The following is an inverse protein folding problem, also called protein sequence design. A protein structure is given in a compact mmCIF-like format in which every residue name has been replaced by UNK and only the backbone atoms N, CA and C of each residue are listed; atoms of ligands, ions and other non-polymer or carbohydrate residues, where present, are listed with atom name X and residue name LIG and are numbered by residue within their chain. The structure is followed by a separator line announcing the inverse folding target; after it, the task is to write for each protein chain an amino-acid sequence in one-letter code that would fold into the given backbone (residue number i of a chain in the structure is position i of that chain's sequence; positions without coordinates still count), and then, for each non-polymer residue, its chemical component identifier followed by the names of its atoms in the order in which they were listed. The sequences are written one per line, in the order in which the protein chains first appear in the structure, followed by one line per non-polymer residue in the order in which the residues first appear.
data_IF_127623460105
#
_entry.id   IF_127623460105
#
_cell.length_a   1.000
_cell.length_b   1.000
_cell.length_c   1.000
_cell.angle_alpha   90.00
_cell.angle_beta   90.00
_cell.angle_gamma   90.00
#
_symmetry.space_group_name_H-M   'P 1'
#
loop_
_entity.id
_entity.type
_entity.pdbx_description
1 polymer ?
#
# COMPACT_ATOMS: atom_id res chain seq x y z
N UNK A 1 -33.94 21.31 16.35
CA UNK A 1 -32.67 21.29 17.18
C UNK A 1 -32.55 20.21 15.66
N UNK A 2 -30.87 21.20 15.24
CA UNK A 2 -30.37 20.35 13.52
C UNK A 2 -29.86 18.76 13.72
N UNK A 3 -30.68 18.05 14.67
CA UNK A 3 -30.24 16.41 14.91
C UNK A 3 -31.72 15.52 14.82
N UNK A 4 -32.20 16.53 14.35
CA UNK A 4 -34.39 15.93 14.39
C UNK A 4 -34.43 15.44 12.94
N UNK A 5 -33.87 16.09 12.17
CA UNK A 5 -33.96 15.79 10.43
C UNK A 5 -32.81 15.33 9.63
N UNK A 6 -31.82 14.39 10.78
CA UNK A 6 -30.37 13.60 10.40
C UNK A 6 -29.50 14.99 9.94
N UNK A 7 -28.30 14.17 9.35
CA UNK A 7 -26.96 15.12 8.69
C UNK A 7 -27.07 14.05 7.60
N UNK A 8 -26.02 14.63 6.43
CA UNK A 8 -25.75 14.48 5.30
C UNK A 8 -23.89 14.31 5.97
N UNK A 9 -23.71 13.70 5.46
CA UNK A 9 -22.21 12.95 5.31
C UNK A 9 -21.84 12.78 4.51
N UNK A 10 -20.60 13.67 3.79
CA UNK A 10 -19.46 13.13 3.05
C UNK A 10 -18.10 12.92 2.68
N UNK A 11 -17.39 12.37 2.41
CA UNK A 11 -16.17 12.64 2.93
C UNK A 11 -15.84 12.23 0.71
N UNK A 12 -14.95 13.34 0.88
CA UNK A 12 -14.01 13.25 -0.72
C UNK A 12 -12.49 12.79 -0.60
N UNK A 13 -11.92 11.90 -0.90
CA UNK A 13 -10.33 11.71 -0.28
C UNK A 13 -9.90 11.90 -2.10
N UNK A 14 -8.81 12.88 -2.06
CA UNK A 14 -8.00 12.88 -3.19
C UNK A 14 -6.09 12.64 -2.91
N UNK A 15 -6.40 11.63 -3.58
CA UNK A 15 -4.37 11.21 -3.57
C UNK A 15 -3.64 10.82 -4.75
N UNK A 16 -2.28 11.75 -4.85
CA UNK A 16 -1.43 11.36 -5.80
C UNK A 16 -0.21 11.28 -4.95
N UNK A 17 0.46 10.06 -5.96
CA UNK A 17 1.83 10.26 -5.73
C UNK A 17 2.87 9.26 -6.07
N UNK A 18 3.97 8.95 -6.06
CA UNK A 18 4.96 7.74 -6.43
C UNK A 18 6.01 7.43 -5.60
N UNK A 19 6.33 5.85 -5.44
CA UNK A 19 7.43 5.45 -4.95
C UNK A 19 7.92 5.05 -6.04
N UNK A 20 9.48 5.30 -6.03
CA UNK A 20 10.49 4.74 -7.07
C UNK A 20 11.32 3.97 -6.06
N UNK A 21 12.32 3.21 -6.57
CA UNK A 21 13.45 2.77 -5.92
C UNK A 21 14.67 2.37 -6.73
N UNK A 22 15.62 2.82 -6.56
CA UNK A 22 16.91 2.41 -7.24
C UNK A 22 17.41 1.38 -6.45
N UNK A 23 18.05 0.23 -7.36
CA UNK A 23 18.14 -0.80 -6.62
C UNK A 23 19.24 -1.12 -6.92
N UNK A 24 20.49 -1.74 -6.07
CA UNK A 24 21.63 -1.90 -6.69
C UNK A 24 21.85 -3.66 -6.45
N UNK A 25 22.46 -4.65 -7.22
CA UNK A 25 21.98 -5.74 -6.87
C UNK A 25 23.69 -6.08 -7.41
N UNK A 26 23.71 -7.68 -6.80
CA UNK A 26 24.71 -8.62 -7.05
C UNK A 26 23.81 -10.06 -7.05
N UNK A 27 24.32 -10.75 -7.85
CA UNK A 27 24.16 -12.70 -7.69
C UNK A 27 25.02 -13.28 -8.67
N UNK A 28 25.48 -14.59 -7.95
CA UNK A 28 25.94 -15.92 -8.20
C UNK A 28 25.34 -17.16 -8.50
N UNK A 29 26.20 -18.13 -8.64
CA UNK A 29 25.90 -19.20 -8.24
C UNK A 29 26.57 -19.74 -7.78
N UNK A 30 27.01 -20.71 -6.13
CA UNK A 30 27.99 -21.51 -5.59
C UNK A 30 27.97 -22.86 -6.67
N UNK A 31 27.18 -23.33 -6.65
CA UNK A 31 27.44 -24.45 -8.33
C UNK A 31 25.98 -24.83 -9.11
N UNK A 32 25.58 -25.27 -10.02
CA UNK A 32 24.46 -25.49 -10.68
C UNK A 32 23.19 -25.22 -10.17
N UNK A 33 23.32 -25.72 -8.81
CA UNK A 33 21.73 -26.08 -8.13
C UNK A 33 21.62 -24.77 -7.21
N UNK A 34 22.66 -23.87 -7.17
CA UNK A 34 22.36 -22.87 -5.95
C UNK A 34 22.72 -21.66 -5.96
N UNK A 35 21.53 -20.92 -6.71
CA UNK A 35 21.66 -19.27 -6.66
C UNK A 35 21.60 -18.19 -5.41
N UNK A 36 22.56 -17.19 -5.26
CA UNK A 36 22.03 -16.08 -4.36
C UNK A 36 22.16 -14.89 -5.07
N UNK A 37 21.33 -13.72 -4.24
CA UNK A 37 21.26 -12.19 -4.34
C UNK A 37 21.36 -11.72 -3.43
N UNK A 38 21.85 -10.65 -3.65
CA UNK A 38 21.63 -9.54 -2.53
C UNK A 38 21.51 -8.23 -3.26
N UNK A 39 20.43 -7.67 -2.40
CA UNK A 39 19.97 -5.95 -3.80
C UNK A 39 20.29 -4.75 -1.99
N UNK A 40 21.06 -3.78 -2.30
CA UNK A 40 20.30 -3.01 -1.90
C UNK A 40 19.61 -1.60 -2.60
N UNK A 41 18.48 -1.76 -2.03
CA UNK A 41 17.18 -0.58 -2.08
C UNK A 41 17.53 0.67 -1.85
N UNK A 42 17.43 1.83 -2.24
CA UNK A 42 17.27 2.70 -2.22
C UNK A 42 15.78 3.37 -2.17
N UNK A 43 14.47 3.62 -1.45
CA UNK A 43 13.56 4.02 -2.07
C UNK A 43 13.04 5.51 -2.14
N UNK A 44 12.76 5.98 -2.93
CA UNK A 44 12.45 7.45 -2.78
C UNK A 44 10.51 7.50 -2.79
N UNK A 45 9.89 8.22 -1.75
CA UNK A 45 8.58 8.62 -1.41
C UNK A 45 8.21 9.88 -1.65
N UNK A 46 7.02 10.11 -2.32
CA UNK A 46 6.41 11.33 -3.03
C UNK A 46 5.16 11.14 -2.55
N UNK A 47 4.21 11.67 -1.59
CA UNK A 47 2.76 11.30 -1.53
C UNK A 47 1.85 12.58 -1.40
N UNK A 48 0.89 12.71 -1.70
CA UNK A 48 0.12 14.09 -1.42
C UNK A 48 -1.40 13.64 -1.17
N UNK A 49 -2.38 14.30 0.05
CA UNK A 49 -3.57 13.99 0.19
C UNK A 49 -4.41 15.10 0.90
N UNK A 50 -5.37 15.17 -0.30
CA UNK A 50 -6.31 16.20 0.20
C UNK A 50 -7.70 15.27 0.74
N UNK A 51 -8.41 15.22 2.16
CA UNK A 51 -9.37 14.93 2.32
C UNK A 51 -10.03 15.82 3.29
N UNK A 52 -12.13 16.17 2.31
CA UNK A 52 -12.48 17.06 3.13
C UNK A 52 -13.71 16.23 3.62
N UNK A 53 -13.70 15.83 4.49
CA UNK A 53 -14.79 15.47 5.44
C UNK A 53 -16.19 16.71 5.91
N UNK A 54 -17.28 16.46 5.53
CA UNK A 54 -18.55 17.54 5.17
C UNK A 54 -19.74 17.28 6.09
N UNK A 55 -20.15 17.69 7.13
CA UNK A 55 -21.43 17.34 7.34
C UNK A 55 -22.71 18.52 7.43
N UNK A 56 -23.97 18.10 6.39
CA UNK A 56 -24.57 19.03 6.14
C UNK A 56 -26.11 18.31 6.73
N UNK A 57 -27.05 19.56 6.89
CA UNK A 57 -28.07 19.70 7.29
C UNK A 57 -28.88 18.74 6.30
N UNK A 58 -29.79 17.86 6.68
CA UNK A 58 -30.47 16.99 5.62
C UNK A 58 -31.91 18.05 5.38
N UNK A 59 -32.44 18.96 6.35
CA UNK A 59 -33.33 20.09 6.01
C UNK A 59 -33.16 20.94 5.05
N UNK A 60 -34.52 21.75 4.76
CA UNK A 60 -34.35 23.21 4.66
C UNK A 60 -34.58 24.56 5.43
N UNK A 61 -34.43 23.65 6.69
CA UNK A 61 -35.14 24.66 7.78
C UNK A 61 -34.48 25.68 8.45
N UNK A 62 -34.22 26.85 9.00
CA UNK A 62 -33.38 27.74 9.45
C UNK A 62 -32.76 26.81 10.86
N UNK A 63 -32.28 26.46 11.05
CA UNK A 63 -32.21 26.05 12.73
C UNK A 63 -30.30 26.77 13.15
N UNK A 64 -29.73 27.26 12.90
CA UNK A 64 -28.62 27.97 12.93
C UNK A 64 -27.44 27.08 12.67
N UNK A 65 -27.78 25.73 11.82
CA UNK A 65 -26.60 25.02 11.08
C UNK A 65 -27.05 24.51 9.65
N UNK A 66 -26.20 24.86 8.67
CA UNK A 66 -26.26 24.27 7.02
C UNK A 66 -25.14 23.48 6.81
N UNK A 67 -23.72 23.72 7.65
CA UNK A 67 -22.80 22.58 7.52
C UNK A 67 -21.41 23.09 7.76
N UNK A 68 -20.86 21.83 8.30
CA UNK A 68 -19.90 21.74 8.92
C UNK A 68 -18.69 21.09 7.68
N UNK A 69 -17.46 21.69 7.57
CA UNK A 69 -16.37 20.67 6.55
C UNK A 69 -15.04 20.87 7.23
N UNK A 70 -14.71 20.11 7.34
CA UNK A 70 -12.85 19.62 7.88
C UNK A 70 -11.96 19.26 6.66
N UNK A 71 -11.22 20.29 5.75
CA UNK A 71 -10.11 19.70 5.21
C UNK A 71 -9.12 19.34 5.20
N UNK A 72 -8.26 18.56 5.26
CA UNK A 72 -6.87 18.50 5.74
C UNK A 72 -6.00 18.04 4.13
N UNK A 73 -4.73 19.11 4.15
CA UNK A 73 -3.83 18.72 3.06
C UNK A 73 -2.39 17.97 4.11
N UNK A 74 -2.16 16.54 2.99
CA UNK A 74 -1.22 16.05 3.41
C UNK A 74 -0.37 15.98 2.70
N UNK A 75 1.09 16.26 2.63
CA UNK A 75 2.36 15.79 1.88
C UNK A 75 3.71 15.19 2.51
N UNK A 76 3.70 13.94 2.00
CA UNK A 76 4.83 13.02 2.87
C UNK A 76 6.13 12.97 1.81
N UNK A 77 7.10 12.99 1.76
CA UNK A 77 7.96 13.18 1.23
C UNK A 77 9.36 12.44 1.77
N UNK A 78 10.51 11.59 1.29
CA UNK A 78 11.69 11.29 1.84
C UNK A 78 12.02 9.86 1.16
N UNK A 79 13.09 9.73 1.65
CA UNK A 79 13.88 8.56 1.52
C UNK A 79 14.49 7.61 2.10
N UNK A 80 14.77 6.02 1.36
CA UNK A 80 15.08 5.43 2.99
C UNK A 80 16.34 4.32 2.63
N UNK A 81 16.47 2.97 2.77
CA UNK A 81 17.23 2.35 2.53
C UNK A 81 16.93 1.22 3.11
N UNK A 82 16.63 -0.28 2.30
CA UNK A 82 16.62 -1.57 2.18
C UNK A 82 17.52 -2.46 2.28
N UNK A 83 17.51 -3.82 2.59
CA UNK A 83 18.20 -5.14 2.27
C UNK A 83 17.42 -6.09 1.78
N UNK A 84 17.72 -6.64 0.48
CA UNK A 84 16.96 -7.94 -0.20
C UNK A 84 18.27 -9.22 -0.60
N UNK A 85 17.50 -9.99 0.50
CA UNK A 85 18.82 -11.24 0.32
C UNK A 85 17.20 -12.29 -0.89
N UNK A 86 17.90 -13.43 -1.65
CA UNK A 86 17.27 -14.13 -2.17
C UNK A 86 18.31 -15.65 -2.17
N UNK A 87 17.97 -16.79 -2.36
CA UNK A 87 17.98 -17.81 -2.37
C UNK A 87 17.33 -18.98 -3.24
N UNK A 88 17.49 -19.34 -4.19
CA UNK A 88 17.19 -20.21 -5.29
C UNK A 88 17.92 -21.36 -5.34
N UNK A 89 16.95 -23.13 -4.57
CA UNK A 89 17.45 -24.01 -5.28
C UNK A 89 17.14 -24.71 -6.09
N UNK A 90 17.90 -25.30 -6.70
CA UNK A 90 17.44 -26.47 -8.11
C UNK A 90 17.49 -27.71 -7.90
N UNK A 91 16.83 -28.65 -7.04
CA UNK A 91 16.88 -30.05 -6.78
C UNK A 91 17.33 -30.88 -8.08
N UNK A 92 16.31 -30.34 -9.05
CA UNK A 92 16.29 -30.96 -10.35
C UNK A 92 15.98 -30.07 -11.04
N UNK A 93 16.42 -30.39 -12.58
CA UNK A 93 16.09 -29.22 -13.66
C UNK A 93 14.81 -29.07 -13.67
N UNK A 94 13.46 -29.67 -13.31
CA UNK A 94 12.67 -28.85 -14.01
C UNK A 94 11.70 -28.12 -12.38
N UNK A 95 12.27 -27.87 -11.33
CA UNK A 95 11.98 -27.56 -9.97
C UNK A 95 12.96 -26.53 -9.34
N UNK A 96 12.44 -25.42 -8.72
CA UNK A 96 13.17 -23.94 -8.25
C UNK A 96 12.14 -24.18 -7.14
N UNK A 97 13.18 -23.85 -6.17
CA UNK A 97 12.31 -23.47 -4.89
C UNK A 97 13.21 -22.41 -4.24
N UNK A 98 12.67 -21.57 -4.22
CA UNK A 98 13.25 -20.10 -3.68
C UNK A 98 12.64 -19.60 -2.72
N UNK A 99 13.75 -19.08 -1.73
CA UNK A 99 13.61 -17.83 -0.53
C UNK A 99 14.29 -16.87 -0.53
N UNK A 100 13.37 -15.81 -0.21
CA UNK A 100 13.71 -14.49 0.12
C UNK A 100 13.01 -13.68 1.11
N UNK A 101 14.26 -13.19 1.52
CA UNK A 101 14.14 -12.63 2.90
C UNK A 101 14.16 -10.46 2.33
N UNK A 102 13.39 -9.63 2.72
CA UNK A 102 12.95 -8.11 2.73
C UNK A 102 13.42 -7.51 3.96
N UNK A 103 14.71 -6.75 4.25
CA UNK A 103 14.53 -6.19 5.63
C UNK A 103 13.56 -5.31 6.19
N UNK A 104 13.44 -4.71 6.91
CA UNK A 104 12.46 -3.41 7.14
C UNK A 104 13.29 -2.64 6.41
N UNK A 105 12.41 -1.60 5.55
CA UNK A 105 13.14 -0.18 4.94
C UNK A 105 13.11 1.01 5.89
N UNK A 106 14.11 1.09 6.64
CA UNK A 106 14.65 2.60 7.14
C UNK A 106 14.24 3.46 6.28
N UNK A 107 13.02 4.41 6.30
CA UNK A 107 12.74 5.62 5.38
C UNK A 107 12.92 7.19 6.71
N UNK A 108 14.13 7.99 6.17
CA UNK A 108 13.04 9.42 6.60
C UNK A 108 12.46 9.77 5.62
N UNK A 109 11.30 10.38 7.13
CA UNK A 109 9.95 11.03 5.89
C UNK A 109 9.61 12.37 6.69
N UNK A 110 9.13 13.41 5.73
CA UNK A 110 9.01 14.63 6.36
C UNK A 110 7.49 15.17 5.66
N UNK A 111 6.63 15.24 6.62
CA UNK A 111 5.16 15.43 6.38
C UNK A 111 4.99 16.88 6.63
N UNK A 112 4.23 17.43 5.33
CA UNK A 112 3.96 18.96 5.39
C UNK A 112 2.23 18.70 5.37
N UNK A 113 1.32 19.56 6.54
CA UNK A 113 0.44 19.56 6.98
C UNK A 113 -0.37 20.91 6.90
N UNK A 114 -1.58 21.04 6.67
CA UNK A 114 -2.95 22.03 7.00
C UNK A 114 -3.72 21.45 7.16
N UNK A 115 -4.68 21.80 8.12
CA UNK A 115 -6.26 21.63 8.37
C UNK A 115 -7.06 22.89 8.12
N UNK A 116 -8.05 22.91 7.43
CA UNK A 116 -8.87 24.53 7.59
C UNK A 116 -10.20 23.63 8.06
N UNK A 117 -11.31 24.40 8.97
CA UNK A 117 -12.43 24.28 9.31
C UNK A 117 -13.36 25.21 9.08
N UNK A 118 -14.46 24.58 8.12
CA UNK A 118 -15.68 25.72 7.86
C UNK A 118 -16.87 25.80 8.35
N UNK A 119 -17.45 26.46 8.73
CA UNK A 119 -18.87 26.20 9.30
C UNK A 119 -19.85 27.30 8.94
N UNK A 120 -20.66 26.90 8.56
CA UNK A 120 -21.98 27.67 8.32
C UNK A 120 -22.89 27.77 9.09
N UNK A 121 -23.29 28.64 9.59
CA UNK A 121 -23.85 28.81 11.16
C UNK A 121 -25.58 29.78 10.69
N UNK A 122 -25.73 29.76 9.30
CA UNK A 122 -26.57 30.60 8.69
C UNK A 122 -27.03 31.74 9.75
N UNK A 123 -28.59 32.18 9.69
CA UNK A 123 -28.63 33.51 10.92
C UNK A 123 -27.87 33.89 12.12
N UNK A 124 -27.30 32.88 12.55
CA UNK A 124 -26.59 32.97 13.87
C UNK A 124 -24.89 33.97 13.37
N UNK A 125 -24.46 33.02 12.92
CA UNK A 125 -22.79 33.63 13.13
C UNK A 125 -22.56 33.69 11.08
N UNK A 126 -23.28 33.56 10.75
CA UNK A 126 -23.34 33.20 9.24
C UNK A 126 -21.97 31.69 8.75
N UNK A 127 -21.22 32.29 7.67
CA UNK A 127 -20.00 31.13 7.47
C UNK A 127 -18.44 31.45 8.08
N UNK A 128 -18.23 30.58 8.39
CA UNK A 128 -16.80 31.15 9.44
C UNK A 128 -15.62 29.93 8.86
N UNK A 129 -14.79 30.67 8.75
CA UNK A 129 -13.11 29.90 8.26
C UNK A 129 -12.45 30.00 9.28
N UNK A 130 -11.92 28.80 9.51
CA UNK A 130 -10.13 29.16 10.41
C UNK A 130 -9.07 28.18 10.03
N UNK A 131 -8.42 28.35 9.68
CA UNK A 131 -6.89 27.33 9.10
C UNK A 131 -5.85 27.10 9.95
N UNK A 132 -5.55 26.09 9.93
CA UNK A 132 -4.09 25.91 10.79
C UNK A 132 -2.72 26.77 10.42
N UNK A 133 -2.53 27.11 9.23
CA UNK A 133 -1.90 27.90 8.69
C UNK A 133 -1.79 29.47 9.24
N UNK A 134 -3.02 29.82 9.98
CA UNK A 134 -2.78 31.01 10.56
C UNK A 134 -1.88 30.75 12.13
N UNK A 135 -1.58 29.29 12.50
CA UNK A 135 -0.50 29.54 13.52
C UNK A 135 1.12 29.36 12.83
N UNK A 136 1.20 29.34 11.97
CA UNK A 136 2.67 28.94 11.19
C UNK A 136 2.65 30.47 10.02
N UNK A 137 2.32 31.42 10.33
CA UNK A 137 2.59 32.68 9.66
C UNK A 137 2.06 32.35 7.80
N UNK A 138 0.94 31.81 7.43
CA UNK A 138 0.01 31.18 6.20
C UNK A 138 1.58 29.75 5.70
N UNK A 139 2.37 29.16 6.53
CA UNK A 139 3.09 27.85 5.91
C UNK A 139 2.06 26.49 6.09
N UNK A 140 2.80 25.47 5.92
CA UNK A 140 2.52 24.21 6.28
C UNK A 140 3.50 24.28 7.37
N UNK A 141 2.69 23.62 8.50
CA UNK A 141 3.40 22.76 9.46
C UNK A 141 3.86 21.73 8.56
N UNK A 142 5.37 21.78 9.30
CA UNK A 142 6.06 20.56 8.93
C UNK A 142 6.90 19.82 10.01
N UNK A 143 6.92 18.31 9.60
CA UNK A 143 7.15 17.43 10.90
C UNK A 143 8.28 16.78 9.90
N UNK A 144 9.48 15.78 10.68
CA UNK A 144 9.99 14.96 9.65
C UNK A 144 10.85 13.89 11.06
N UNK A 145 10.40 12.52 10.73
CA UNK A 145 10.30 11.19 11.42
C UNK A 145 10.64 10.45 10.72
N UNK A 146 11.36 8.84 11.45
CA UNK A 146 11.52 8.32 11.08
C UNK A 146 10.68 7.13 11.11
N UNK A 147 10.50 6.23 9.68
CA UNK A 147 9.68 5.15 9.75
C UNK A 147 9.95 3.64 9.09
N UNK A 148 10.19 3.14 9.95
CA UNK A 148 10.09 1.26 9.82
C UNK A 148 9.42 0.76 9.19
N UNK A 149 9.31 -0.07 7.88
CA UNK A 149 8.22 -0.42 7.25
C UNK A 149 8.46 -2.17 7.78
N UNK A 150 7.09 -2.67 7.62
CA UNK A 150 7.29 -4.22 8.13
C UNK A 150 8.80 -4.81 6.95
N UNK A 151 9.25 -6.22 8.20
CA UNK A 151 9.78 -7.26 6.70
C UNK A 151 8.42 -7.67 6.54
N UNK A 152 9.48 -8.43 5.06
CA UNK A 152 8.81 -9.62 4.42
C UNK A 152 9.55 -10.96 4.54
N UNK A 153 8.97 -12.07 4.78
CA UNK A 153 9.72 -13.10 3.95
C UNK A 153 9.09 -14.24 2.85
N UNK A 154 9.02 -14.55 1.77
CA UNK A 154 8.72 -14.99 0.28
C UNK A 154 9.65 -16.53 0.31
N UNK A 155 8.34 -17.93 0.72
CA UNK A 155 9.22 -18.90 0.21
C UNK A 155 8.34 -19.09 -1.27
N UNK A 156 8.73 -19.56 -2.27
CA UNK A 156 8.65 -19.84 -3.45
C UNK A 156 8.85 -21.24 -4.33
N UNK A 157 7.84 -21.88 -4.94
CA UNK A 157 7.85 -23.02 -5.48
C UNK A 157 7.74 -23.16 -7.04
N UNK A 158 8.32 -23.35 -7.72
CA UNK A 158 7.85 -23.62 -9.73
C UNK A 158 8.51 -24.84 -9.91
N UNK A 159 7.83 -25.17 -10.94
CA UNK A 159 7.98 -26.46 -11.72
C UNK A 159 7.80 -25.82 -13.52
N UNK A 160 8.59 -26.68 -13.91
CA UNK A 160 8.84 -26.08 -15.33
C UNK A 160 8.32 -27.41 -16.22
N UNK A 161 7.71 -26.95 -17.39
CA UNK A 161 7.24 -27.78 -18.04
C UNK A 161 7.92 -28.27 -18.89
N UNK A 162 8.35 -29.45 -19.10
CA UNK A 162 9.47 -30.08 -20.41
C UNK A 162 10.58 -29.16 -20.41
N UNK A 163 11.17 -28.90 -19.16
CA UNK A 163 12.91 -28.28 -19.28
C UNK A 163 13.94 -28.83 -20.23
N UNK A 164 13.88 -27.99 -21.02
CA UNK A 164 15.06 -28.01 -22.32
C UNK A 164 16.42 -27.03 -21.93
N UNK A 165 17.15 -27.12 -22.76
CA UNK A 165 18.35 -26.27 -22.75
C UNK A 165 17.89 -25.34 -23.02
N UNK A 166 17.10 -25.04 -24.27
CA UNK A 166 17.00 -23.97 -24.85
C UNK A 166 15.51 -23.86 -24.47
N UNK A 167 15.19 -22.30 -23.86
CA UNK A 167 14.58 -21.83 -23.43
C UNK A 167 13.30 -21.65 -24.04
N UNK A 168 13.43 -21.41 -25.24
CA UNK A 168 12.10 -21.17 -26.20
C UNK A 168 11.20 -22.20 -26.65
N UNK A 169 12.42 -23.40 -26.33
CA UNK A 169 11.38 -25.00 -26.38
C UNK A 169 10.69 -25.25 -25.30
N UNK A 170 10.71 -24.52 -24.38
CA UNK A 170 10.39 -24.91 -22.70
C UNK A 170 8.69 -24.39 -23.10
N UNK A 171 7.81 -25.40 -22.58
CA UNK A 171 5.78 -25.48 -22.93
C UNK A 171 5.55 -24.66 -21.83
N UNK A 172 6.30 -24.07 -20.77
CA UNK A 172 5.37 -23.35 -19.78
C UNK A 172 6.35 -23.53 -18.22
N UNK A 173 5.61 -23.46 -17.19
CA UNK A 173 5.76 -23.50 -15.99
C UNK A 173 4.34 -23.12 -15.15
N UNK A 174 4.39 -23.49 -14.03
CA UNK A 174 3.49 -23.64 -12.66
C UNK A 174 4.42 -23.19 -11.53
N UNK A 175 4.24 -21.90 -10.68
CA UNK A 175 4.56 -21.29 -9.25
C UNK A 175 3.86 -21.24 -8.63
N UNK A 176 3.99 -21.28 -7.68
CA UNK A 176 3.30 -20.96 -6.07
C UNK A 176 3.88 -20.21 -4.86
N UNK A 177 3.42 -19.29 -4.36
CA UNK A 177 4.20 -18.09 -3.78
C UNK A 177 3.57 -18.39 -2.26
N UNK A 178 4.51 -18.43 -0.94
CA UNK A 178 3.30 -17.54 0.37
C UNK A 178 4.72 -16.89 0.74
N UNK A 179 4.28 -15.62 1.18
CA UNK A 179 4.75 -14.52 1.52
C UNK A 179 3.73 -14.24 3.33
N UNK A 180 4.97 -13.94 3.99
CA UNK A 180 4.83 -13.51 5.29
C UNK A 180 5.28 -12.27 5.50
N UNK A 181 4.27 -11.11 6.22
CA UNK A 181 4.60 -9.91 6.32
C UNK A 181 4.06 -9.54 7.51
N UNK A 182 5.17 -9.15 8.41
CA UNK A 182 4.85 -8.75 9.85
C UNK A 182 4.10 -7.30 10.12
N UNK A 183 2.53 -6.60 9.63
CA UNK A 183 2.71 -5.54 9.42
C UNK A 183 2.58 -4.85 10.81
N UNK A 184 2.60 -5.57 12.16
CA UNK A 184 2.61 -5.50 13.31
C UNK A 184 4.10 -4.49 13.75
N UNK A 185 5.05 -5.39 13.03
CA UNK A 185 6.69 -4.54 13.30
C UNK A 185 6.72 -3.38 12.78
N UNK A 186 5.88 -2.45 12.07
CA UNK A 186 5.63 -1.41 11.43
C UNK A 186 5.80 -0.19 12.92
N UNK A 187 6.69 1.06 12.53
CA UNK A 187 6.58 1.71 13.63
C UNK A 187 7.42 3.27 13.28
N UNK A 188 7.51 4.02 14.05
CA UNK A 188 7.96 5.45 13.92
C UNK A 188 9.01 5.91 14.96
N UNK A 189 9.80 6.52 14.52
CA UNK A 189 10.67 7.31 15.70
C UNK A 189 11.00 8.45 15.37
N UNK A 190 11.47 9.40 16.39
CA UNK A 190 11.72 10.85 16.25
C UNK A 190 13.01 10.90 15.58
N UNK A 191 13.10 11.43 14.12
CA UNK A 191 14.63 12.15 13.92
C UNK A 191 15.09 13.05 14.81
N UNK A 192 16.56 12.56 15.28
CA UNK A 192 17.73 12.67 15.98
C UNK A 192 18.10 14.15 15.58
N UNK A 193 17.89 14.51 14.55
CA UNK A 193 18.02 15.72 14.13
C UNK A 193 16.58 17.43 14.47
N UNK A 194 15.74 17.00 15.26
CA UNK A 194 14.68 17.60 16.09
C UNK A 194 14.36 17.77 17.33
N UNK A 195 14.15 19.18 17.53
CA UNK A 195 14.43 19.87 18.57
C UNK A 195 13.93 19.46 19.25
N UNK A 196 12.25 19.51 19.53
CA UNK A 196 11.56 18.61 20.69
C UNK A 196 11.79 17.10 20.70
N UNK A 197 12.58 16.59 21.31
CA UNK A 197 12.76 15.11 21.34
C UNK A 197 12.07 14.32 22.48
N UNK A 198 11.24 15.02 23.37
CA UNK A 198 10.73 14.43 24.50
C UNK A 198 9.26 14.35 24.41
N UNK A 199 8.35 15.22 23.88
CA UNK A 199 7.36 15.31 23.59
C UNK A 199 6.68 14.66 22.25
N UNK A 200 7.43 14.54 21.53
CA UNK A 200 7.69 13.68 20.16
C UNK A 200 7.81 12.24 20.29
N UNK A 201 8.91 11.96 20.97
CA UNK A 201 9.10 10.73 21.36
C UNK A 201 7.80 9.78 22.50
N UNK A 202 7.19 10.68 23.34
CA UNK A 202 6.23 9.87 24.13
C UNK A 202 4.61 10.02 22.82
N UNK A 203 4.76 10.84 21.56
CA UNK A 203 4.12 10.64 20.95
C UNK A 203 3.45 9.56 19.74
N UNK A 204 5.05 9.37 19.34
CA UNK A 204 5.20 8.29 18.30
C UNK A 204 5.01 6.73 18.89
N UNK A 205 5.52 6.75 20.66
CA UNK A 205 5.57 5.74 21.44
C UNK A 205 3.85 5.44 21.54
N UNK A 206 3.20 6.21 21.41
CA UNK A 206 1.42 5.81 21.93
C UNK A 206 1.19 5.39 20.41
N UNK A 207 1.55 6.40 19.32
CA UNK A 207 1.43 5.57 17.83
C UNK A 207 1.62 4.30 17.54
N UNK A 208 2.85 3.95 17.55
CA UNK A 208 3.45 2.45 17.78
C UNK A 208 2.66 1.50 18.73
N UNK A 209 1.71 1.80 19.91
CA UNK A 209 1.30 0.72 20.90
C UNK A 209 -0.28 0.40 20.19
N UNK A 210 -0.96 1.57 19.25
CA UNK A 210 -2.04 2.05 18.59
C UNK A 210 -1.68 1.02 17.18
N UNK A 211 -0.61 0.90 16.67
CA UNK A 211 -0.09 -0.02 15.12
C UNK A 211 0.25 -1.77 15.60
N UNK A 212 0.45 -1.43 17.11
CA UNK A 212 0.71 -3.08 17.73
C UNK A 212 -1.37 -3.31 18.05
N UNK A 213 -1.69 -2.69 17.91
CA UNK A 213 -2.89 -3.11 18.48
C UNK A 213 -3.78 -3.36 17.18
N UNK A 214 -3.74 -2.43 16.51
CA UNK A 214 -4.49 -2.59 14.93
C UNK A 214 -4.18 -3.74 14.08
N UNK A 215 -2.50 -3.62 14.22
CA UNK A 215 -2.20 -4.41 13.05
C UNK A 215 -1.93 -6.28 13.88
N UNK A 216 -1.72 -7.17 12.57
CA UNK A 216 -0.94 -8.40 12.94
C UNK A 216 -0.72 -9.04 11.94
N UNK A 217 0.53 -9.96 12.01
CA UNK A 217 1.29 -10.81 10.45
C UNK A 217 0.07 -10.97 9.91
N UNK A 218 0.49 -10.94 8.18
CA UNK A 218 -0.69 -11.27 7.17
C UNK A 218 0.02 -12.91 6.72
N UNK A 219 -0.48 -13.60 6.16
CA UNK A 219 0.25 -14.26 4.78
C UNK A 219 -0.68 -14.21 3.49
N UNK A 220 0.21 -14.03 2.76
CA UNK A 220 -0.57 -13.39 1.13
C UNK A 220 -0.08 -15.15 0.21
N UNK A 221 -1.08 -15.62 -0.28
CA UNK A 221 -0.57 -16.56 -1.36
C UNK A 221 -0.86 -16.35 -2.62
N UNK A 222 0.30 -16.79 -2.89
CA UNK A 222 0.11 -16.53 -4.57
C UNK A 222 0.36 -17.84 -5.82
N UNK A 223 -0.63 -18.35 -6.40
CA UNK A 223 -0.64 -19.12 -7.64
C UNK A 223 -0.56 -18.32 -9.19
N UNK A 224 0.47 -18.95 -9.63
CA UNK A 224 0.53 -18.60 -11.36
C UNK A 224 1.37 -19.62 -12.38
N UNK A 225 0.63 -19.49 -13.66
CA UNK A 225 1.49 -20.20 -14.55
C UNK A 225 1.15 -19.76 -15.64
N UNK A 226 2.26 -20.26 -16.77
CA UNK A 226 1.83 -19.87 -17.95
C UNK A 226 2.20 -21.18 -18.85
N UNK A 227 1.81 -21.10 -20.07
CA UNK A 227 1.79 -21.45 -21.30
C UNK A 227 2.43 -21.18 -22.26
N UNK A 228 2.93 -21.77 -22.74
CA UNK A 228 4.22 -21.06 -23.93
C UNK A 228 3.56 -22.37 -25.63
N UNK A 229 3.40 -21.80 -26.45
CA UNK A 229 2.97 -21.95 -27.86
C UNK A 229 3.55 -21.32 -28.99
N UNK A 230 4.74 -21.70 -29.26
CA UNK A 230 5.57 -21.51 -30.50
C UNK A 230 6.44 -19.77 -30.27
N UNK A 231 4.81 -18.86 -30.42
CA UNK A 231 5.00 -17.54 -30.35
C UNK A 231 3.96 -17.06 -29.50
N UNK A 232 3.20 -18.00 -29.07
CA UNK A 232 2.16 -16.77 -28.08
C UNK A 232 2.34 -17.88 -26.46
N UNK A 233 2.09 -16.95 -25.92
CA UNK A 233 2.04 -17.11 -24.47
C UNK A 233 0.97 -16.59 -23.50
N UNK A 234 -0.12 -17.97 -23.11
CA UNK A 234 -0.81 -17.40 -22.21
C UNK A 234 -0.72 -17.52 -20.76
N UNK A 235 -1.41 -16.96 -20.07
CA UNK A 235 -0.13 -16.49 -18.10
C UNK A 235 -2.14 -16.82 -17.72
N UNK A 236 -2.24 -17.28 -16.18
CA UNK A 236 -3.49 -17.31 -15.77
C UNK A 236 -2.30 -17.03 -14.26
N UNK A 237 -3.25 -16.18 -12.97
CA UNK A 237 -2.95 -15.92 -11.87
C UNK A 237 -3.92 -15.81 -10.67
N UNK A 238 -3.73 -15.67 -9.36
CA UNK A 238 -4.45 -15.76 -8.71
C UNK A 238 -3.73 -15.28 -7.71
N UNK A 239 -3.95 -14.26 -6.82
CA UNK A 239 -3.70 -13.93 -5.53
C UNK A 239 -4.52 -13.95 -4.68
N UNK A 240 -4.16 -14.30 -3.00
CA UNK A 240 -4.96 -13.94 -1.61
C UNK A 240 -3.92 -12.86 -1.06
N UNK A 241 -4.20 -12.20 -0.59
CA UNK A 241 -3.87 -11.32 0.28
C UNK A 241 -4.58 -10.96 1.80
N UNK A 242 -3.78 -11.30 2.80
CA UNK A 242 -4.22 -11.86 4.22
C UNK A 242 -4.20 -10.61 4.54
N UNK A 243 -5.66 -10.47 5.49
CA UNK A 243 -5.87 -9.55 6.09
C UNK A 243 -4.99 -9.24 7.55
N UNK A 244 -4.12 -8.16 7.24
CA UNK A 244 -3.09 -7.01 7.67
C UNK A 244 -4.02 -6.96 9.03
N UNK A 245 -5.21 -6.79 9.43
CA UNK A 245 -5.96 -6.50 11.24
C UNK A 245 -6.36 -7.13 12.03
N UNK A 246 -6.05 -6.92 12.96
CA UNK A 246 -6.45 -7.51 14.14
C UNK A 246 -7.83 -7.31 14.67
N UNK A 247 -8.98 -7.90 14.08
CA UNK A 247 -10.31 -7.84 14.09
C UNK A 247 -10.78 -7.33 15.84
N UNK A 248 -10.40 -6.39 16.00
CA UNK A 248 -11.45 -5.25 16.92
C UNK A 248 -13.00 -5.52 16.38
N UNK A 249 -13.29 -5.21 15.54
CA UNK A 249 -14.49 -4.76 15.21
C UNK A 249 -15.00 -5.46 13.34
N UNK A 250 -14.64 -6.22 13.69
CA UNK A 250 -15.09 -7.16 12.46
C UNK A 250 -14.24 -6.43 10.58
N UNK A 251 -13.25 -5.88 11.05
CA UNK A 251 -12.36 -5.47 10.02
C UNK A 251 -12.04 -6.50 8.83
N UNK A 252 -11.82 -6.55 7.54
CA UNK A 252 -11.96 -7.30 6.53
C UNK A 252 -10.64 -6.61 5.64
N UNK A 253 -9.63 -6.92 5.96
CA UNK A 253 -8.72 -6.19 4.78
C UNK A 253 -7.80 -6.86 3.55
N UNK A 254 -8.75 -7.89 3.65
CA UNK A 254 -8.18 -8.86 2.92
C UNK A 254 -8.98 -8.58 1.06
N UNK A 255 -7.69 -9.48 0.42
CA UNK A 255 -8.07 -9.31 -1.04
C UNK A 255 -7.48 -10.32 -1.93
N UNK A 256 -8.66 -10.22 -3.01
CA UNK A 256 -8.41 -11.19 -4.15
C UNK A 256 -8.47 -10.26 -5.35
N UNK A 257 -7.05 -10.99 -5.78
CA UNK A 257 -6.48 -10.28 -7.48
C UNK A 257 -6.70 -12.03 -8.20
N UNK A 258 -7.28 -11.62 -9.29
CA UNK A 258 -7.63 -12.44 -10.78
C UNK A 258 -6.24 -11.71 -11.59
N UNK A 259 -5.65 -12.77 -12.23
CA UNK A 259 -4.41 -12.28 -13.10
C UNK A 259 -4.50 -13.10 -14.67
N UNK A 260 -5.05 -12.52 -15.64
CA UNK A 260 -4.77 -13.36 -16.66
C UNK A 260 -4.01 -12.47 -17.82
N UNK A 261 -3.33 -12.92 -18.67
CA UNK A 261 -2.04 -12.26 -19.96
C UNK A 261 -1.78 -12.86 -20.74
N UNK A 262 -2.08 -12.67 -22.37
CA UNK A 262 -1.28 -13.30 -23.65
C UNK A 262 0.17 -12.13 -24.08
N UNK A 263 1.02 -13.27 -24.05
CA UNK A 263 2.15 -12.61 -24.76
C UNK A 263 2.58 -13.21 -26.36
N UNK A 264 2.95 -12.22 -27.06
CA UNK A 264 3.20 -12.69 -27.99
C UNK A 264 5.19 -12.37 -28.56
N UNK A 265 5.54 -13.12 -28.94
CA UNK A 265 7.22 -12.82 -28.56
C UNK A 265 7.45 -13.79 -30.64
N UNK A 266 8.57 -12.93 -31.11
CA UNK A 266 8.94 -13.11 -31.96
C UNK A 266 10.48 -12.54 -32.97
N UNK A 267 11.30 -13.00 -33.25
CA UNK A 267 12.66 -12.64 -34.33
C UNK A 267 12.81 -11.13 -32.67
N UNK A 268 12.79 -11.70 -32.06
CA UNK A 268 13.47 -10.43 -30.89
C UNK A 268 12.53 -9.45 -30.38
N UNK A 269 11.19 -9.42 -30.67
CA UNK A 269 10.03 -8.64 -30.87
C UNK A 269 9.29 -9.19 -29.42
N UNK A 270 8.39 -8.45 -28.87
CA UNK A 270 7.72 -9.18 -27.88
C UNK A 270 6.33 -8.09 -27.01
N UNK A 271 5.54 -8.80 -26.76
CA UNK A 271 4.08 -7.74 -27.13
C UNK A 271 3.31 -9.01 -25.86
N UNK A 272 3.35 -7.74 -24.64
CA UNK A 272 2.57 -8.62 -23.12
C UNK A 272 1.24 -8.04 -23.03
N UNK A 273 0.19 -8.07 -22.56
CA UNK A 273 -0.67 -7.55 -22.61
C UNK A 273 -1.35 -8.84 -21.20
N UNK A 274 -1.47 -8.01 -20.31
CA UNK A 274 -1.73 -8.44 -18.71
C UNK A 274 -3.11 -7.61 -18.03
N UNK A 275 -4.39 -8.18 -17.68
CA UNK A 275 -5.70 -7.69 -17.35
C UNK A 275 -5.27 -8.21 -15.70
N UNK A 276 -5.10 -7.38 -14.86
CA UNK A 276 -5.48 -7.86 -13.37
C UNK A 276 -6.75 -7.00 -12.68
N UNK A 277 -7.62 -7.76 -11.93
CA UNK A 277 -8.83 -7.78 -11.22
C UNK A 277 -8.74 -8.12 -9.59
N UNK A 278 -8.52 -6.92 -9.11
CA UNK A 278 -8.77 -6.67 -7.65
C UNK A 278 -9.64 -6.43 -6.98
N UNK A 279 -10.37 -7.46 -5.89
CA UNK A 279 -11.20 -7.76 -4.99
C UNK A 279 -10.68 -7.34 -3.71
N UNK A 280 -11.78 -6.40 -3.06
CA UNK A 280 -11.58 -6.31 -1.48
C UNK A 280 -12.72 -5.82 -0.55
N UNK A 281 -12.56 -5.89 0.73
CA UNK A 281 -13.50 -5.11 1.47
C UNK A 281 -12.28 -4.43 2.48
N UNK A 282 -13.07 -3.04 2.92
CA UNK A 282 -12.29 -2.16 3.95
C UNK A 282 -13.48 -1.64 4.64
N UNK A 283 -13.44 -0.60 5.57
CA UNK A 283 -13.86 -0.09 6.61
C UNK A 283 -13.73 1.12 6.68
N UNK A 284 -14.16 2.13 7.02
CA UNK A 284 -13.99 3.97 7.38
C UNK A 284 -15.08 4.14 8.07
N UNK A 285 -14.06 4.74 8.47
CA UNK A 285 -14.75 5.79 10.21
C UNK A 285 -13.93 6.68 9.95
N UNK A 286 -15.28 8.12 9.30
CA UNK A 286 -14.80 9.25 9.17
C UNK A 286 -14.25 9.96 10.52
N UNK A 287 -14.44 9.30 11.31
CA UNK A 287 -14.17 10.42 13.22
C UNK A 287 -14.37 8.93 14.16
N UNK A 288 -14.24 8.90 15.39
CA UNK A 288 -13.98 8.02 16.65
C UNK A 288 -14.65 8.51 17.34
N UNK A 289 -16.23 8.10 18.25
CA UNK A 289 -16.78 8.83 19.20
C UNK A 289 -15.99 8.53 20.40
N UNK A 290 -16.04 8.80 21.81
CA UNK A 290 -15.48 8.73 22.83
C UNK A 290 -16.31 6.79 23.50
N UNK A 291 -17.56 7.04 22.83
CA UNK A 291 -18.23 5.61 23.28
C UNK A 291 -18.90 5.22 22.08
N UNK A 292 -19.10 4.20 22.15
CA UNK A 292 -19.24 3.37 20.85
C UNK A 292 -20.65 3.18 21.07
N UNK A 293 -21.75 2.69 19.84
CA UNK A 293 -20.91 2.83 18.19
C UNK A 293 -20.55 3.87 17.74
N UNK A 294 -19.56 4.22 16.77
CA UNK A 294 -18.88 5.35 15.92
C UNK A 294 -19.30 4.73 14.68
N UNK A 295 -20.08 5.58 13.78
CA UNK A 295 -20.17 5.80 12.78
C UNK A 295 -18.98 5.25 11.69
N UNK A 296 -19.26 4.12 11.00
CA UNK A 296 -18.17 3.52 10.35
C UNK A 296 -19.38 3.43 8.83
N UNK A 297 -18.62 3.46 7.69
CA UNK A 297 -19.05 3.13 6.28
C UNK A 297 -18.16 1.90 5.49
N UNK A 298 -18.83 0.31 5.44
CA UNK A 298 -18.12 -0.48 4.89
C UNK A 298 -18.25 -0.30 3.08
N UNK A 299 -16.61 -0.15 2.81
CA UNK A 299 -15.98 0.23 1.57
C UNK A 299 -16.22 -1.05 0.50
N UNK A 300 -16.50 -1.63 -0.38
CA UNK A 300 -16.35 -2.38 -1.49
C UNK A 300 -15.73 -2.19 -2.74
N UNK A 301 -14.22 -2.18 -2.59
CA UNK A 301 -13.28 -1.83 -3.64
C UNK A 301 -13.15 -2.92 -4.92
N UNK A 302 -13.52 -2.88 -5.91
CA UNK A 302 -13.35 -3.12 -7.05
C UNK A 302 -12.44 -2.58 -8.25
N UNK A 303 -11.30 -3.03 -8.08
CA UNK A 303 -10.32 -2.50 -9.55
C UNK A 303 -10.09 -3.30 -10.03
N UNK A 304 -9.62 -2.61 -11.89
CA UNK A 304 -9.05 -3.52 -12.70
C UNK A 304 -8.04 -2.71 -13.34
N UNK A 305 -7.36 -3.46 -13.92
CA UNK A 305 -5.96 -2.65 -14.17
C UNK A 305 -5.40 -3.60 -16.03
N UNK A 306 -5.60 -2.79 -16.60
CA UNK A 306 -4.80 -3.40 -18.33
C UNK A 306 -2.97 -2.91 -17.82
N UNK A 307 -2.55 -3.90 -18.39
CA UNK A 307 -0.75 -3.20 -18.42
C UNK A 307 -0.14 -3.73 -20.05
N UNK A 308 0.04 -2.63 -20.58
CA UNK A 308 0.86 -3.37 -22.19
C UNK A 308 2.27 -3.21 -22.18
N UNK A 309 3.03 -4.50 -22.66
CA UNK A 309 4.49 -3.94 -22.21
C UNK A 309 4.94 -4.60 -23.72
N UNK A 310 5.78 -3.58 -24.10
CA UNK A 310 6.78 -3.65 -25.68
C UNK A 310 8.07 -3.61 -25.39
N UNK A 311 8.78 -4.98 -26.09
CA UNK A 311 10.02 -4.53 -25.85
C UNK A 311 10.59 -5.33 -27.24
N UNK A 312 12.34 -4.95 -27.06
CA UNK A 312 12.82 -5.81 -28.35
C UNK A 312 13.93 -6.13 -27.46
N UNK A 313 14.70 -7.40 -27.76
CA UNK A 313 15.55 -8.26 -27.37
C UNK A 313 16.56 -7.75 -28.71
N UNK A 314 17.62 -7.63 -28.10
CA UNK A 314 18.91 -7.35 -29.07
C UNK A 314 20.08 -8.67 -28.53
#
# INVERSE_FOLDING_TARGET
APFQSGIIQENEIKSAGSQSELAIAVAGTGNEKILYGLTLGIPFVNYKRTSTFTEADASTALNNFNYAAIEEYLETSGSGVNLKLGIIYRPAPQWRIGFSFHSPTFLKLTDKYSATVTTDTENYKGLLTQSSKEFTNGDLAQYSYLHFTPSRMLASISYVLREIEDVTKQKGFLTGDVEFVNYRASSFKVDPASSDQTETKAYYSKLNDVIDEIYRPAVNVRLGGELKFTTIMTRLGMAYLGNPYQNSNGEKGSRLQLTGGLGYRNQGYFIDLAYVHTTGKDIHSPYRLSQQPFPSAQISQRGARVVLTLGVKF
#
